data_IF_898472884683
#
_entry.id   IF_898472884683
#
_cell.length_a   1.000
_cell.length_b   1.000
_cell.length_c   1.000
_cell.angle_alpha   90.00
_cell.angle_beta   90.00
_cell.angle_gamma   90.00
#
_symmetry.space_group_name_H-M   'P 1'
#
loop_
_entity.id
_entity.type
_entity.pdbx_description
1 polymer ?
#
# COMPACT_ATOMS: atom_id res chain seq x y z
N UNK A 1 -6.07 -11.03 -16.19
CA UNK A 1 -7.58 -10.79 -16.98
C UNK A 1 -8.58 -11.57 -16.82
N UNK A 2 -9.99 -11.73 -16.95
CA UNK A 2 -10.90 -12.52 -16.47
C UNK A 2 -11.91 -12.84 -17.76
N UNK A 3 -11.49 -14.29 -18.24
CA UNK A 3 -12.75 -14.16 -19.15
C UNK A 3 -14.14 -15.51 -18.46
N UNK A 4 -15.03 -14.27 -18.58
CA UNK A 4 -16.21 -15.26 -18.13
C UNK A 4 -17.17 -15.93 -19.15
N UNK A 5 -17.83 -17.16 -18.85
CA UNK A 5 -18.26 -17.92 -19.57
C UNK A 5 -19.95 -17.40 -19.78
N UNK A 6 -20.75 -18.01 -20.92
CA UNK A 6 -21.58 -17.31 -21.70
C UNK A 6 -22.41 -17.03 -20.32
N UNK A 7 -23.15 -15.77 -21.12
CA UNK A 7 -24.58 -15.12 -19.59
C UNK A 7 -25.89 -15.74 -20.98
N UNK A 8 -26.19 -16.60 -21.23
CA UNK A 8 -27.13 -16.97 -22.37
C UNK A 8 -28.31 -17.90 -21.28
N UNK A 9 -29.12 -17.63 -21.36
CA UNK A 9 -30.36 -19.09 -20.83
C UNK A 9 -29.75 -20.36 -21.18
N UNK A 10 -30.07 -21.38 -19.99
CA UNK A 10 -29.94 -22.63 -20.23
C UNK A 10 -31.26 -23.08 -21.44
N UNK A 11 -32.16 -22.84 -21.39
CA UNK A 11 -33.58 -23.18 -22.05
C UNK A 11 -33.08 -22.76 -23.61
N UNK A 12 -32.04 -22.32 -24.14
CA UNK A 12 -32.07 -21.82 -25.44
C UNK A 12 -30.66 -23.12 -25.65
N UNK A 13 -30.08 -23.24 -25.01
CA UNK A 13 -28.16 -24.54 -25.22
C UNK A 13 -29.68 -25.86 -25.80
N UNK A 14 -30.13 -25.79 -25.15
CA UNK A 14 -31.11 -27.12 -25.46
C UNK A 14 -30.24 -28.54 -24.57
N UNK A 15 -29.56 -28.13 -23.96
CA UNK A 15 -28.68 -29.20 -22.94
C UNK A 15 -29.20 -30.37 -22.21
N UNK A 16 -28.56 -31.07 -22.14
CA UNK A 16 -29.27 -32.31 -21.26
C UNK A 16 -28.40 -32.62 -20.71
N UNK A 17 -28.93 -34.18 -19.55
CA UNK A 17 -27.80 -34.62 -18.71
C UNK A 17 -26.49 -33.75 -18.25
N UNK A 18 -25.52 -34.20 -18.30
CA UNK A 18 -24.07 -33.90 -17.29
C UNK A 18 -24.39 -32.38 -18.02
N UNK A 19 -24.23 -31.93 -19.20
CA UNK A 19 -24.16 -30.54 -20.11
C UNK A 19 -24.94 -29.72 -19.11
N UNK A 20 -26.05 -30.35 -19.12
CA UNK A 20 -27.31 -29.53 -17.64
C UNK A 20 -26.63 -29.12 -16.45
N UNK A 21 -26.31 -30.42 -15.89
CA UNK A 21 -25.84 -29.66 -14.90
C UNK A 21 -24.30 -29.06 -14.28
N UNK A 22 -23.76 -29.00 -15.70
CA UNK A 22 -22.20 -28.20 -16.09
C UNK A 22 -22.51 -26.60 -16.12
N UNK A 23 -23.74 -26.28 -17.28
CA UNK A 23 -24.42 -25.17 -17.74
C UNK A 23 -25.23 -24.55 -16.38
N UNK A 24 -25.67 -25.49 -15.21
CA UNK A 24 -26.43 -24.84 -13.84
C UNK A 24 -25.24 -23.98 -13.18
N UNK A 25 -24.28 -25.22 -12.78
CA UNK A 25 -22.97 -24.46 -11.98
C UNK A 25 -22.26 -23.07 -12.63
N UNK A 26 -22.39 -23.18 -14.11
CA UNK A 26 -22.20 -21.95 -14.75
C UNK A 26 -22.61 -20.70 -14.53
N UNK A 27 -24.22 -21.11 -14.56
CA UNK A 27 -25.12 -19.83 -14.17
C UNK A 27 -25.05 -19.46 -12.86
N UNK A 28 -24.82 -20.20 -11.82
CA UNK A 28 -24.88 -19.70 -10.80
C UNK A 28 -23.47 -18.66 -10.29
N UNK A 29 -22.69 -19.03 -11.01
CA UNK A 29 -21.64 -17.97 -10.89
C UNK A 29 -22.04 -16.37 -11.26
N UNK A 30 -22.86 -16.66 -12.52
CA UNK A 30 -23.16 -15.38 -13.22
C UNK A 30 -24.00 -14.59 -12.32
N UNK A 31 -24.95 -15.47 -11.85
CA UNK A 31 -26.26 -14.86 -11.19
C UNK A 31 -25.66 -14.08 -10.19
N UNK A 32 -24.82 -14.81 -8.94
CA UNK A 32 -24.60 -14.57 -8.02
C UNK A 32 -23.60 -13.30 -8.29
N UNK A 33 -23.04 -13.35 -9.22
CA UNK A 33 -22.31 -11.94 -10.23
C UNK A 33 -23.32 -10.81 -10.23
N UNK A 34 -24.24 -10.93 -10.59
CA UNK A 34 -25.44 -9.87 -10.67
C UNK A 34 -25.98 -9.84 -9.84
N UNK A 35 -26.45 -10.43 -8.77
CA UNK A 35 -26.99 -9.99 -7.13
C UNK A 35 -25.60 -8.79 -6.60
N UNK A 36 -24.95 -9.88 -6.87
CA UNK A 36 -23.35 -8.71 -5.96
C UNK A 36 -23.59 -6.92 -6.48
N UNK A 37 -23.45 -6.93 -8.14
CA UNK A 37 -23.68 -5.67 -8.65
C UNK A 37 -24.99 -5.18 -8.21
N UNK A 38 -25.89 -5.98 -8.18
CA UNK A 38 -27.44 -5.11 -7.90
C UNK A 38 -27.70 -4.59 -6.72
N UNK A 39 -26.72 -5.33 -5.79
CA UNK A 39 -26.74 -4.94 -4.30
C UNK A 39 -25.46 -3.83 -4.25
N UNK A 40 -24.69 -3.69 -4.86
CA UNK A 40 -23.26 -2.82 -4.91
C UNK A 40 -24.77 -1.15 -5.85
N UNK A 41 -25.20 -1.25 -6.74
CA UNK A 41 -25.90 -0.06 -7.37
C UNK A 41 -27.06 0.52 -6.17
N UNK A 42 -27.63 -0.75 -5.92
CA UNK A 42 -29.25 0.24 -5.25
C UNK A 42 -28.55 0.64 -3.93
N UNK A 43 -27.38 0.53 -3.50
CA UNK A 43 -26.63 1.07 -1.95
C UNK A 43 -28.01 0.88 -0.85
N UNK A 44 -28.86 0.07 -0.68
CA UNK A 44 -29.89 -0.26 0.32
C UNK A 44 -29.19 -1.09 1.22
N UNK A 45 -28.61 -2.35 0.52
CA UNK A 45 -28.37 -3.50 1.35
C UNK A 45 -26.99 -2.86 2.51
N UNK A 46 -26.67 -3.30 3.33
CA UNK A 46 -25.78 -3.03 3.93
C UNK A 46 -24.47 -4.82 3.91
N UNK A 47 -25.06 -5.85 3.33
CA UNK A 47 -24.28 -6.91 2.89
C UNK A 47 -24.35 -7.13 1.47
N UNK A 48 -23.19 -7.29 0.99
CA UNK A 48 -23.40 -7.70 -0.85
C UNK A 48 -22.76 -9.38 -0.05
N UNK A 49 -23.25 -9.50 -1.12
CA UNK A 49 -23.29 -11.48 -1.05
C UNK A 49 -22.08 -11.77 -2.03
N UNK A 50 -20.87 -11.37 -1.42
CA UNK A 50 -19.71 -11.85 -2.45
C UNK A 50 -19.44 -13.54 -2.26
N UNK A 51 -19.99 -13.76 -0.87
CA UNK A 51 -19.66 -15.51 -0.58
C UNK A 51 -20.68 -16.43 -1.32
N UNK A 52 -21.32 -16.14 -2.34
CA UNK A 52 -22.57 -17.18 -2.62
C UNK A 52 -21.96 -18.02 -3.79
N UNK A 53 -20.63 -17.34 -4.39
CA UNK A 53 -19.53 -17.78 -5.21
C UNK A 53 -18.52 -17.42 -5.35
N UNK A 54 -17.51 -18.53 -5.62
CA UNK A 54 -15.97 -18.59 -5.17
C UNK A 54 -15.63 -17.41 -6.65
N UNK A 55 -16.28 -17.19 -7.80
CA UNK A 55 -15.72 -15.78 -8.29
C UNK A 55 -16.20 -14.83 -8.38
N UNK A 56 -17.50 -14.04 -7.06
CA UNK A 56 -17.72 -13.24 -6.44
C UNK A 56 -16.52 -12.86 -5.64
N UNK A 57 -16.25 -13.93 -4.77
CA UNK A 57 -15.19 -13.55 -3.76
C UNK A 57 -13.94 -13.17 -4.51
N UNK A 58 -13.71 -13.94 -5.35
CA UNK A 58 -12.16 -13.58 -6.49
C UNK A 58 -11.99 -12.02 -6.79
N UNK A 59 -13.34 -12.17 -7.10
CA UNK A 59 -13.34 -10.42 -7.72
C UNK A 59 -14.20 -9.24 -6.69
N UNK A 60 -13.84 -9.61 -5.73
CA UNK A 60 -14.46 -8.83 -4.50
C UNK A 60 -13.78 -6.96 -4.45
N UNK A 61 -12.84 -7.15 -4.82
CA UNK A 61 -11.47 -5.76 -5.03
C UNK A 61 -11.97 -5.24 -6.17
N UNK A 62 -12.49 -5.84 -7.22
CA UNK A 62 -12.97 -5.50 -8.42
C UNK A 62 -14.52 -4.93 -8.77
N UNK A 63 -15.21 -5.47 -7.51
CA UNK A 63 -16.43 -4.93 -7.06
C UNK A 63 -16.62 -3.85 -6.32
N UNK A 64 -16.37 -2.52 -6.37
CA UNK A 64 -16.84 -1.73 -5.33
C UNK A 64 -15.73 -1.60 -4.04
N UNK A 65 -14.15 -2.27 -4.44
CA UNK A 65 -13.42 -2.66 -3.31
C UNK A 65 -12.19 -1.65 -4.23
N UNK A 66 -11.00 -1.98 -4.00
CA UNK A 66 -9.50 -1.79 -4.27
C UNK A 66 -9.00 -2.10 -5.42
N UNK A 67 -9.76 -1.59 -6.29
CA UNK A 67 -8.96 -1.91 -7.90
C UNK A 67 -9.55 -1.15 -9.08
N UNK A 68 -9.12 -0.84 -10.03
CA UNK A 68 -9.51 -0.37 -11.19
C UNK A 68 -10.16 -1.17 -12.13
N UNK A 69 -11.58 -0.88 -11.87
CA UNK A 69 -11.50 -2.06 -12.87
C UNK A 69 -12.86 -1.50 -14.18
N UNK A 70 -12.33 -2.64 -15.02
CA UNK A 70 -13.06 -1.98 -16.62
C UNK A 70 -13.80 -3.53 -17.32
N UNK A 71 -15.03 -3.18 -17.60
CA UNK A 71 -16.21 -4.13 -18.06
C UNK A 71 -16.05 -4.14 -19.30
N UNK A 72 -15.72 -5.65 -20.12
CA UNK A 72 -15.98 -5.27 -21.85
C UNK A 72 -17.45 -6.08 -22.18
N UNK A 73 -18.56 -5.31 -22.36
CA UNK A 73 -19.71 -6.08 -22.78
C UNK A 73 -19.75 -6.53 -24.47
N UNK A 74 -19.76 -8.12 -24.75
CA UNK A 74 -19.76 -8.66 -26.18
C UNK A 74 -20.90 -8.46 -26.55
N UNK A 75 -21.71 -8.69 -27.12
CA UNK A 75 -22.87 -8.39 -27.74
C UNK A 75 -22.66 -9.44 -29.37
N UNK A 76 -23.99 -9.77 -29.90
CA UNK A 76 -24.12 -9.89 -31.27
C UNK A 76 -25.60 -9.57 -31.78
N UNK A 77 -24.50 -8.73 -33.42
CA UNK A 77 -25.87 -8.09 -34.33
C UNK A 77 -27.05 -8.62 -34.66
N UNK A 78 -27.53 -10.07 -34.27
CA UNK A 78 -28.23 -10.87 -34.96
C UNK A 78 -30.19 -10.78 -34.19
N UNK A 79 -30.59 -10.59 -34.82
CA UNK A 79 -32.11 -10.43 -34.31
C UNK A 79 -32.69 -11.45 -33.56
N UNK A 80 -32.01 -12.87 -33.56
CA UNK A 80 -32.45 -13.85 -32.79
C UNK A 80 -31.63 -13.70 -31.31
N UNK A 81 -30.25 -13.12 -31.33
CA UNK A 81 -30.32 -12.44 -30.20
C UNK A 81 -30.52 -11.29 -29.43
N UNK A 82 -31.45 -10.79 -29.97
CA UNK A 82 -32.09 -9.52 -29.25
C UNK A 82 -32.56 -9.41 -27.77
N UNK A 83 -32.87 -10.71 -27.63
CA UNK A 83 -33.19 -10.93 -26.02
C UNK A 83 -32.05 -11.00 -24.48
N UNK A 84 -30.80 -11.90 -25.61
CA UNK A 84 -29.56 -11.96 -24.84
C UNK A 84 -29.31 -10.81 -24.43
N UNK A 85 -28.64 -10.09 -26.06
CA UNK A 85 -27.85 -8.62 -25.78
C UNK A 85 -29.04 -7.34 -25.56
N UNK A 86 -29.95 -7.60 -25.11
CA UNK A 86 -30.79 -6.74 -24.37
C UNK A 86 -30.04 -6.88 -22.43
N UNK A 87 -30.11 -8.04 -22.42
CA UNK A 87 -29.95 -9.01 -21.18
C UNK A 87 -28.47 -8.05 -20.66
N UNK A 88 -27.34 -8.40 -21.74
CA UNK A 88 -25.99 -7.85 -21.05
C UNK A 88 -25.80 -6.23 -21.74
N UNK A 89 -26.10 -5.83 -22.06
CA UNK A 89 -26.77 -4.33 -22.00
C UNK A 89 -26.78 -3.67 -20.86
N UNK A 90 -27.91 -4.38 -20.09
CA UNK A 90 -29.25 -3.88 -19.06
C UNK A 90 -27.81 -3.96 -17.68
N UNK A 91 -27.20 -5.21 -17.90
CA UNK A 91 -26.32 -5.98 -17.00
C UNK A 91 -25.05 -4.59 -17.24
N UNK A 92 -24.52 -4.71 -18.04
CA UNK A 92 -23.72 -3.57 -18.41
C UNK A 92 -23.76 -2.06 -17.95
N UNK A 93 -24.97 -1.79 -18.15
CA UNK A 93 -25.76 -0.38 -17.59
C UNK A 93 -25.59 -0.16 -15.84
N UNK A 94 -26.00 -1.29 -15.39
CA UNK A 94 -25.65 -1.65 -14.25
C UNK A 94 -24.31 -1.51 -13.09
N UNK A 95 -23.62 -2.51 -14.18
CA UNK A 95 -22.13 -2.13 -13.76
C UNK A 95 -21.40 -0.93 -13.58
N UNK A 96 -21.53 -0.70 -14.51
CA UNK A 96 -21.48 1.43 -14.95
C UNK A 96 -21.52 2.16 -13.67
N UNK A 97 -22.34 1.65 -12.92
CA UNK A 97 -22.72 2.52 -11.30
C UNK A 97 -22.18 2.13 -10.33
N UNK A 98 -21.09 1.11 -10.06
CA UNK A 98 -20.30 0.73 -9.25
C UNK A 98 -19.32 1.83 -8.88
N UNK A 99 -19.07 2.11 -7.73
CA UNK A 99 -18.08 2.67 -7.49
C UNK A 99 -17.14 2.04 -6.91
N UNK A 100 -15.66 2.15 -7.50
CA UNK A 100 -14.27 1.20 -6.88
C UNK A 100 -13.79 2.36 -5.93
N UNK A 101 -12.61 2.56 -4.90
CA UNK A 101 -12.32 2.97 -4.58
C UNK A 101 -10.69 2.85 -4.60
N UNK A 102 -10.24 2.65 -5.27
CA UNK A 102 -8.63 2.26 -6.17
C UNK A 102 -7.69 3.44 -5.33
N UNK A 103 -6.64 2.47 -4.66
CA UNK A 103 -5.56 3.23 -3.22
C UNK A 103 -4.64 2.31 -4.12
N UNK A 104 -3.19 3.11 -4.11
CA UNK A 104 -2.03 2.77 -4.25
C UNK A 104 -1.65 1.58 -3.06
N UNK A 105 -1.35 0.62 -3.49
CA UNK A 105 -0.89 -0.91 -2.27
C UNK A 105 1.05 -0.26 -2.26
N UNK A 106 1.30 0.17 -1.66
CA UNK A 106 2.77 0.42 -1.39
C UNK A 106 2.76 -0.52 -0.55
N UNK A 107 4.30 -1.30 -0.70
CA UNK A 107 4.80 -2.24 0.21
C UNK A 107 5.14 -1.02 1.44
N UNK A 108 4.85 -1.73 2.73
CA UNK A 108 4.84 -1.23 4.28
C UNK A 108 6.43 -0.97 4.08
N UNK A 109 7.16 -1.52 3.23
CA UNK A 109 8.67 -1.31 3.35
C UNK A 109 9.00 0.37 2.43
N UNK A 110 8.33 0.33 1.73
CA UNK A 110 8.80 0.84 0.64
C UNK A 110 8.05 2.62 1.42
N UNK A 111 6.61 2.55 1.86
CA UNK A 111 6.12 3.79 2.24
C UNK A 111 6.93 4.13 3.79
N UNK A 112 7.13 3.38 4.48
CA UNK A 112 8.11 3.41 5.61
C UNK A 112 9.05 4.56 5.17
N UNK A 113 10.15 4.14 4.11
CA UNK A 113 11.43 4.60 3.37
C UNK A 113 10.84 5.93 2.69
N UNK A 114 9.87 6.05 2.20
CA UNK A 114 9.61 7.32 1.76
C UNK A 114 9.42 8.17 2.89
N UNK A 115 8.74 7.81 3.84
CA UNK A 115 8.33 8.69 4.97
C UNK A 115 9.64 9.02 5.60
N UNK A 116 10.56 8.35 5.97
CA UNK A 116 12.05 8.49 6.50
C UNK A 116 12.82 9.51 5.35
N UNK A 117 12.62 9.39 4.03
CA UNK A 117 13.41 10.18 3.23
C UNK A 117 12.91 11.68 3.36
N UNK A 118 11.72 11.95 3.50
CA UNK A 118 10.79 13.07 3.64
C UNK A 118 11.18 13.77 4.75
N UNK A 119 11.21 13.03 5.92
CA UNK A 119 11.78 13.23 7.17
C UNK A 119 12.74 14.01 7.42
N UNK A 120 13.93 13.09 6.85
CA UNK A 120 15.55 13.37 6.37
C UNK A 120 15.38 14.70 5.43
N UNK A 121 14.90 14.62 4.93
CA UNK A 121 14.62 16.19 4.22
C UNK A 121 14.20 17.23 4.63
N UNK A 122 13.28 17.11 5.16
CA UNK A 122 12.58 18.18 6.12
C UNK A 122 13.40 18.49 7.21
N UNK A 123 14.02 18.00 8.15
CA UNK A 123 15.27 18.27 8.87
C UNK A 123 16.52 18.85 8.27
N UNK A 124 17.12 18.30 7.08
CA UNK A 124 18.10 19.24 6.28
C UNK A 124 17.47 20.15 6.15
N UNK A 125 16.60 20.60 5.59
CA UNK A 125 16.07 22.41 5.53
C UNK A 125 16.11 22.65 6.91
N UNK A 126 15.88 22.38 7.89
CA UNK A 126 15.94 23.08 8.87
C UNK A 126 16.96 23.61 9.29
N UNK A 127 17.97 22.38 9.42
CA UNK A 127 19.81 22.83 9.90
C UNK A 127 20.29 23.64 8.76
N UNK A 128 19.65 23.48 7.18
CA UNK A 128 20.46 25.16 6.38
C UNK A 128 19.98 26.14 6.80
N UNK A 129 18.55 26.31 7.69
CA UNK A 129 18.24 27.75 7.69
C UNK A 129 18.63 27.64 9.23
N UNK A 130 19.15 27.02 10.03
CA UNK A 130 19.22 27.30 11.50
C UNK A 130 21.22 27.66 11.34
N UNK A 131 21.80 26.70 10.28
CA UNK A 131 23.28 27.05 10.28
C UNK A 131 23.93 28.26 9.54
N UNK A 132 22.47 29.26 8.58
CA UNK A 132 22.80 30.94 8.25
C UNK A 132 22.27 31.50 9.40
N UNK A 133 21.95 31.09 10.77
CA UNK A 133 21.58 32.17 11.91
C UNK A 133 22.31 31.93 13.13
N UNK A 134 23.50 31.28 13.12
CA UNK A 134 24.39 30.98 14.52
C UNK A 134 25.57 31.58 14.80
N UNK A 135 26.16 32.81 13.87
CA UNK A 135 27.17 33.51 14.18
C UNK A 135 26.76 34.88 15.09
N UNK A 136 26.29 33.68 16.58
CA UNK A 136 26.67 34.98 17.48
C UNK A 136 27.10 34.76 18.45
N UNK A 137 28.40 35.58 18.19
CA UNK A 137 29.82 35.30 19.34
C UNK A 137 28.79 35.70 20.70
N UNK A 138 28.64 34.75 21.72
CA UNK A 138 28.01 35.04 23.15
C UNK A 138 29.13 35.42 23.97
N UNK A 139 29.11 36.63 23.64
CA UNK A 139 29.79 37.33 25.25
C UNK A 139 29.43 37.57 26.36
N UNK A 140 29.47 36.46 27.84
CA UNK A 140 29.00 36.51 28.49
C UNK A 140 29.76 37.35 29.33
N UNK A 141 29.66 38.56 29.63
CA UNK A 141 30.31 39.51 30.91
C UNK A 141 29.69 39.39 32.43
N UNK A 142 30.86 38.22 33.00
CA UNK A 142 30.90 37.93 34.27
C UNK A 142 31.31 39.36 35.09
N UNK A 143 30.45 40.22 35.46
CA UNK A 143 30.79 41.02 36.72
C UNK A 143 31.04 40.93 38.15
N UNK A 144 32.20 40.57 38.41
CA UNK A 144 32.36 40.86 40.19
C UNK A 144 32.69 42.04 40.94
N UNK A 145 32.61 42.24 42.21
CA UNK A 145 32.53 43.56 42.59
C UNK A 145 33.91 42.99 43.64
N UNK A 146 34.42 43.75 43.38
CA UNK A 146 36.04 44.04 44.53
C UNK A 146 35.73 44.45 45.79
N UNK A 147 36.47 44.27 46.92
CA UNK A 147 36.13 45.24 48.36
C UNK A 147 36.08 46.96 48.13
N UNK A 148 36.59 47.15 47.16
CA UNK A 148 37.01 48.37 47.20
C UNK A 148 36.45 49.62 45.40
N UNK A 149 35.84 48.70 44.98
CA UNK A 149 34.86 49.72 43.88
C UNK A 149 35.39 49.98 42.15
N UNK A 150 36.90 48.98 42.23
CA UNK A 150 37.21 49.44 41.07
C UNK A 150 37.62 47.93 40.21
N UNK A 151 36.47 47.77 39.14
CA UNK A 151 36.43 46.73 38.12
C UNK A 151 37.73 46.63 37.18
N UNK A 152 37.99 45.62 37.62
CA UNK A 152 39.43 45.04 36.54
C UNK A 152 38.44 43.66 36.02
N UNK A 153 39.21 43.82 34.77
CA UNK A 153 38.87 42.91 33.40
C UNK A 153 40.02 41.85 33.27
N UNK A 154 40.10 40.82 33.95
CA UNK A 154 41.10 39.74 33.50
C UNK A 154 40.30 38.63 32.65
N UNK A 155 41.01 38.80 31.24
CA UNK A 155 41.02 37.76 30.59
C UNK A 155 41.51 36.28 30.72
N UNK A 156 40.90 35.13 31.04
CA UNK A 156 41.54 34.23 31.16
C UNK A 156 40.54 33.40 30.47
N UNK A 157 41.50 32.41 29.29
CA UNK A 157 40.34 31.45 28.33
C UNK A 157 41.09 30.19 29.01
N UNK A 158 39.17 29.64 29.53
CA UNK A 158 39.48 28.24 29.41
C UNK A 158 38.81 27.29 28.79
N UNK A 159 39.57 26.46 28.33
CA UNK A 159 39.54 25.56 26.98
C UNK A 159 38.25 24.72 27.58
N UNK A 160 36.95 25.15 27.27
CA UNK A 160 35.90 23.69 27.24
C UNK A 160 35.78 22.99 25.99
N UNK A 161 36.24 21.90 25.89
CA UNK A 161 36.28 20.92 25.04
C UNK A 161 35.03 20.81 24.37
N UNK A 162 34.78 21.69 23.23
CA UNK A 162 34.03 21.69 22.30
C UNK A 162 33.88 20.73 21.02
N UNK A 163 33.19 19.64 21.36
CA UNK A 163 33.20 18.35 19.96
C UNK A 163 33.12 19.40 18.45
N UNK A 164 33.47 19.14 18.12
CA UNK A 164 33.71 19.56 16.42
C UNK A 164 32.32 18.82 15.60
N UNK A 165 31.44 20.15 15.27
CA UNK A 165 29.83 19.50 14.47
C UNK A 165 30.52 18.46 13.56
N UNK A 166 31.75 18.59 12.90
CA UNK A 166 32.23 17.37 12.13
C UNK A 166 31.93 16.02 12.81
N UNK A 167 33.11 16.14 13.82
CA UNK A 167 33.05 15.03 15.14
C UNK A 167 31.69 14.12 15.06
N UNK A 168 31.17 15.05 15.37
CA UNK A 168 29.51 14.23 15.66
C UNK A 168 28.68 13.68 14.34
N UNK A 169 29.10 14.69 13.27
CA UNK A 169 28.03 14.02 11.94
C UNK A 169 29.06 12.28 12.02
N UNK A 170 29.72 12.64 11.92
CA UNK A 170 30.64 11.13 12.05
C UNK A 170 30.55 10.16 12.77
N UNK A 171 30.67 10.19 13.74
CA UNK A 171 30.15 9.41 14.87
C UNK A 171 28.55 8.86 14.27
N UNK A 172 27.44 9.94 13.94
CA UNK A 172 26.32 9.59 13.74
C UNK A 172 26.45 8.34 12.32
N UNK A 173 27.49 8.48 11.07
CA UNK A 173 27.26 7.88 10.14
C UNK A 173 28.10 6.71 10.32
N UNK A 174 28.57 6.57 11.22
CA UNK A 174 29.18 5.13 11.26
C UNK A 174 28.22 4.28 11.96
N UNK A 175 27.73 5.07 13.09
CA UNK A 175 26.28 4.06 13.84
C UNK A 175 25.39 3.89 12.97
N UNK A 176 24.99 4.72 11.98
CA UNK A 176 23.89 3.89 11.09
C UNK A 176 24.77 3.50 9.70
N UNK A 177 25.96 3.49 9.71
CA UNK A 177 26.59 2.53 8.88
C UNK A 177 26.49 1.26 9.57
N UNK A 178 26.71 1.00 10.95
CA UNK A 178 27.00 -0.50 11.58
C UNK A 178 25.12 -0.89 11.82
N UNK A 179 24.60 -0.35 11.61
CA UNK A 179 22.73 -0.39 11.81
C UNK A 179 22.68 -1.24 11.19
N UNK A 180 22.89 -0.72 9.55
CA UNK A 180 22.70 -1.35 8.18
C UNK A 180 23.61 -2.16 7.81
N UNK A 181 24.83 -2.87 8.43
CA UNK A 181 24.99 -4.11 8.09
C UNK A 181 24.40 -4.96 9.05
N UNK A 182 24.16 -4.43 10.32
CA UNK A 182 23.25 -5.54 11.34
C UNK A 182 22.02 -5.88 10.78
N UNK A 183 20.98 -5.35 9.99
CA UNK A 183 20.13 -5.37 9.13
C UNK A 183 20.35 -6.16 8.31
N UNK A 184 21.24 -6.18 7.38
CA UNK A 184 21.81 -6.98 6.46
C UNK A 184 22.51 -8.45 6.48
N UNK A 185 23.03 -8.71 7.63
CA UNK A 185 23.23 -9.82 8.18
C UNK A 185 22.29 -10.60 9.15
N UNK A 186 21.49 -10.01 9.81
CA UNK A 186 19.86 -10.26 9.87
C UNK A 186 19.20 -11.06 9.22
N UNK A 187 19.04 -10.06 7.50
CA UNK A 187 18.42 -10.72 6.68
C UNK A 187 18.44 -11.86 5.78
N UNK A 188 20.21 -11.53 5.54
CA UNK A 188 20.90 -13.24 5.64
C UNK A 188 21.02 -14.31 6.21
N UNK A 189 20.69 -14.56 7.45
CA UNK A 189 20.58 -15.39 8.31
C UNK A 189 19.10 -16.13 8.06
N UNK A 190 17.70 -15.32 8.01
CA UNK A 190 16.64 -15.73 7.35
C UNK A 190 16.58 -16.34 6.32
N UNK A 191 17.17 -15.82 5.70
CA UNK A 191 17.34 -16.76 4.33
C UNK A 191 17.80 -18.16 4.25
N UNK A 192 18.82 -18.01 5.18
CA UNK A 192 19.75 -19.30 5.32
C UNK A 192 18.80 -20.38 5.96
N UNK A 193 18.28 -19.55 6.87
CA UNK A 193 16.99 -20.79 7.60
C UNK A 193 15.46 -21.16 7.32
N UNK A 194 15.56 -20.06 5.67
CA UNK A 194 14.45 -20.82 5.05
C UNK A 194 14.39 -21.82 4.25
N UNK A 195 15.78 -21.19 3.49
CA UNK A 195 16.55 -22.45 2.97
C UNK A 195 16.69 -23.69 3.96
N UNK A 196 17.25 -23.81 5.21
CA UNK A 196 17.12 -25.09 5.46
C UNK A 196 16.01 -25.84 6.14
N UNK A 197 14.84 -24.96 6.28
CA UNK A 197 13.51 -25.26 6.64
C UNK A 197 13.06 -25.86 5.63
N UNK A 198 13.18 -25.37 4.08
CA UNK A 198 12.65 -25.99 2.88
C UNK A 198 13.07 -27.35 2.59
N UNK A 199 14.16 -27.70 3.10
CA UNK A 199 15.11 -28.86 2.88
C UNK A 199 15.10 -30.30 3.78
N UNK A 200 14.64 -29.66 5.24
CA UNK A 200 13.91 -30.09 5.91
C UNK A 200 12.51 -30.92 5.48
N UNK A 201 11.61 -29.94 4.88
CA UNK A 201 10.37 -29.89 4.39
C UNK A 201 10.34 -31.33 3.46
N UNK A 202 11.31 -31.01 2.52
CA UNK A 202 11.58 -32.25 1.44
C UNK A 202 11.80 -33.05 2.24
N UNK A 203 12.57 -33.64 2.93
CA UNK A 203 12.90 -34.42 3.19
C UNK A 203 11.95 -35.36 4.29
N UNK A 204 10.95 -34.94 4.59
CA UNK A 204 9.81 -35.37 5.76
C UNK A 204 8.46 -35.87 4.85
N UNK A 205 9.05 -34.98 3.61
CA UNK A 205 7.77 -35.69 2.64
C UNK A 205 7.75 -36.80 1.55
#
# INVERSE_FOLDING_TARGET
LVDLAGSERQSKTGALGERFKEATKINLSLSALGNVISALVDGKSCHVPYRDSKLTRLLQDSLGGNSRTVMVANIGPASYNYEETLGTLRYANRAKNIKNVPRINEDPKDALLREFQDEIARLRSILEKRGSSGKHKKREKKIRIGPEGESITEETDEDGDSVSPEDYLKEQQTLLEAEKQAIIANSNIIAECEEEFDTVEKLVS
#
